data_IF_319294548273
#
_entry.id   IF_319294548273
#
_cell.length_a   1.000
_cell.length_b   1.000
_cell.length_c   1.000
_cell.angle_alpha   90.00
_cell.angle_beta   90.00
_cell.angle_gamma   90.00
#
_symmetry.space_group_name_H-M   'P 1'
#
loop_
_entity.id
_entity.type
_entity.pdbx_description
1 polymer ?
#
# COMPACT_ATOMS: atom_id res chain seq x y z
N UNK A 1 4.84 -8.42 26.85
CA UNK A 1 4.49 -8.58 25.94
C UNK A 1 2.66 -7.74 26.12
N UNK A 2 2.75 -6.04 25.75
CA UNK A 2 2.09 -5.04 26.27
C UNK A 2 2.22 -3.92 25.15
N UNK A 3 3.24 -4.18 24.80
CA UNK A 3 3.66 -2.76 23.77
C UNK A 3 2.88 -2.93 22.27
N UNK A 4 2.61 -3.92 21.79
CA UNK A 4 1.66 -4.47 20.06
C UNK A 4 0.27 -3.91 20.31
N UNK A 5 -0.18 -4.05 21.33
CA UNK A 5 -1.99 -4.02 21.37
C UNK A 5 -2.10 -1.96 20.98
N UNK A 6 -1.39 -1.18 21.21
CA UNK A 6 -1.13 -0.27 20.97
C UNK A 6 -1.59 0.55 19.58
N UNK A 7 -0.64 -0.12 18.52
CA UNK A 7 -0.39 0.31 17.19
C UNK A 7 -1.52 -0.37 16.65
N UNK A 8 -2.47 -1.24 16.64
CA UNK A 8 -3.78 -1.84 16.05
C UNK A 8 -4.88 -0.92 16.54
N UNK A 9 -4.75 -0.25 17.54
CA UNK A 9 -5.87 0.96 18.12
C UNK A 9 -5.95 2.02 17.32
N UNK A 10 -4.44 2.71 16.62
CA UNK A 10 -4.31 4.02 16.24
C UNK A 10 -5.03 3.61 14.49
N UNK A 11 -5.35 2.85 14.37
CA UNK A 11 -5.80 2.13 13.39
C UNK A 11 -7.68 2.81 13.56
N UNK A 12 -7.88 2.02 14.24
CA UNK A 12 -9.81 2.48 14.82
C UNK A 12 -9.45 3.78 15.40
N UNK A 13 -8.72 4.66 15.64
CA UNK A 13 -9.43 5.86 16.51
C UNK A 13 -8.95 6.84 15.04
N UNK A 14 -7.59 6.88 14.16
CA UNK A 14 -8.26 7.46 12.97
C UNK A 14 -9.58 7.51 12.16
N UNK A 15 -10.66 6.27 12.10
CA UNK A 15 -11.86 6.17 11.87
C UNK A 15 -12.80 7.44 12.71
N UNK A 16 -12.71 7.10 13.43
CA UNK A 16 -13.79 8.52 14.45
C UNK A 16 -13.59 9.94 14.54
N UNK A 17 -12.82 10.46 13.36
CA UNK A 17 -12.74 11.45 12.56
C UNK A 17 -13.04 11.49 11.34
N UNK A 18 -13.11 10.29 10.78
CA UNK A 18 -12.96 10.03 9.32
C UNK A 18 -14.57 9.66 9.22
N UNK A 19 -15.68 10.63 9.48
CA UNK A 19 -17.35 10.24 9.39
C UNK A 19 -17.55 11.13 8.51
N UNK A 20 -16.82 11.81 7.48
CA UNK A 20 -17.32 12.50 5.79
C UNK A 20 -16.59 11.70 4.57
N UNK A 21 -17.31 11.28 4.29
CA UNK A 21 -16.83 10.19 2.59
C UNK A 21 -15.78 9.70 2.63
N UNK A 22 -15.78 8.40 3.06
CA UNK A 22 -14.48 7.47 2.25
C UNK A 22 -15.05 7.15 1.34
N UNK A 23 -14.59 7.30 -0.02
CA UNK A 23 -14.29 6.37 -0.98
C UNK A 23 -13.40 5.21 -0.49
N UNK A 24 -13.71 4.06 -0.58
CA UNK A 24 -13.28 2.82 0.27
C UNK A 24 -12.16 2.24 -1.11
N UNK A 25 -10.77 2.54 -0.91
CA UNK A 25 -9.49 2.22 -1.41
C UNK A 25 -9.76 3.11 -2.48
N UNK A 26 -9.78 3.82 -2.85
CA UNK A 26 -9.66 5.15 -3.61
C UNK A 26 -9.21 6.25 -3.16
N UNK A 27 -7.89 5.86 -2.64
CA UNK A 27 -6.95 7.23 -1.77
C UNK A 27 -6.69 8.04 -3.28
N UNK A 28 -7.09 9.15 -2.88
CA UNK A 28 -6.78 10.63 -3.22
C UNK A 28 -5.23 10.67 -4.02
N UNK A 29 -4.39 10.73 -4.50
CA UNK A 29 -3.48 10.87 -5.59
C UNK A 29 -2.18 12.03 -4.76
N UNK A 30 -1.20 11.30 -4.08
CA UNK A 30 -0.44 12.27 -3.18
C UNK A 30 -0.44 14.01 -4.29
N UNK A 31 -1.05 14.85 -3.09
CA UNK A 31 -0.94 16.41 -3.67
C UNK A 31 0.43 17.30 -3.24
N UNK A 32 1.37 16.38 -4.02
CA UNK A 32 2.58 16.66 -4.03
C UNK A 32 3.10 18.03 -3.21
N UNK A 33 2.20 19.32 -3.83
CA UNK A 33 2.85 20.72 -4.32
C UNK A 33 2.65 20.83 -2.74
N UNK A 34 1.81 20.22 -1.73
CA UNK A 34 1.90 20.47 -0.27
C UNK A 34 3.06 19.94 0.66
N UNK A 35 3.92 18.96 -0.36
CA UNK A 35 5.07 18.42 0.67
C UNK A 35 6.37 18.73 -0.15
N UNK A 36 6.29 18.76 -1.58
CA UNK A 36 7.90 18.61 -2.30
C UNK A 36 8.22 20.26 -1.75
N UNK A 37 9.26 20.32 -1.79
CA UNK A 37 10.16 21.78 -2.13
C UNK A 37 9.91 21.93 -3.75
N UNK A 38 9.83 23.37 -3.26
CA UNK A 38 9.73 23.94 -4.92
C UNK A 38 10.97 24.63 -5.20
N UNK A 39 11.95 23.83 -6.18
CA UNK A 39 12.74 23.42 -7.20
C UNK A 39 12.74 24.58 -8.39
N UNK A 40 13.22 25.10 -9.05
CA UNK A 40 13.35 25.40 -10.37
C UNK A 40 13.26 24.67 -11.23
N UNK A 41 12.18 24.39 -12.11
CA UNK A 41 12.92 23.21 -13.88
C UNK A 41 14.23 23.36 -14.22
N UNK A 42 14.58 24.33 -14.19
CA UNK A 42 16.34 24.29 -14.58
C UNK A 42 17.12 23.60 -13.43
N UNK A 43 17.15 24.17 -12.37
CA UNK A 43 17.70 23.09 -10.94
C UNK A 43 17.43 21.84 -11.42
N UNK A 44 15.94 21.55 -11.34
CA UNK A 44 15.42 20.50 -11.48
C UNK A 44 16.25 19.25 -12.51
N UNK A 45 16.56 19.57 -14.09
CA UNK A 45 17.23 19.19 -15.06
C UNK A 45 18.44 18.96 -14.95
N UNK A 46 19.29 20.12 -14.11
CA UNK A 46 20.63 19.92 -14.51
C UNK A 46 20.80 18.61 -13.19
N UNK A 47 20.00 18.75 -11.94
CA UNK A 47 20.11 17.75 -11.02
C UNK A 47 19.73 16.23 -11.97
N UNK A 48 19.01 15.98 -12.44
CA UNK A 48 17.89 14.79 -13.31
C UNK A 48 19.31 14.30 -13.92
N UNK A 49 20.27 15.51 -15.17
CA UNK A 49 21.05 15.27 -16.17
C UNK A 49 22.38 14.47 -15.32
N UNK A 50 22.43 15.07 -13.98
CA UNK A 50 24.03 14.35 -13.19
C UNK A 50 23.69 13.45 -12.86
N UNK A 51 22.40 12.61 -12.73
CA UNK A 51 22.35 11.40 -12.09
C UNK A 51 22.63 9.95 -12.89
N UNK A 52 23.92 9.84 -12.26
CA UNK A 52 23.87 8.20 -12.52
C UNK A 52 23.22 7.09 -12.32
N UNK A 53 22.18 7.22 -12.95
CA UNK A 53 21.29 5.75 -12.73
C UNK A 53 20.53 5.57 -13.67
N UNK A 54 20.45 4.45 -13.81
CA UNK A 54 19.79 3.81 -14.41
C UNK A 54 18.25 4.31 -15.06
N UNK A 55 17.37 4.75 -14.14
CA UNK A 55 16.47 5.73 -14.78
C UNK A 55 16.46 7.27 -15.85
N UNK A 56 17.79 7.28 -16.10
CA UNK A 56 18.49 8.16 -16.61
C UNK A 56 18.82 7.68 -17.71
N UNK A 57 19.54 6.60 -17.82
CA UNK A 57 20.24 5.87 -19.18
C UNK A 57 19.63 5.01 -19.65
N UNK A 58 18.70 4.37 -19.07
CA UNK A 58 17.81 3.50 -20.05
C UNK A 58 16.47 3.95 -20.88
N UNK A 59 15.69 5.16 -19.77
CA UNK A 59 14.79 5.46 -19.89
C UNK A 59 15.02 6.80 -21.35
N UNK A 60 16.24 7.64 -20.82
CA UNK A 60 16.38 9.03 -22.10
C UNK A 60 17.48 8.53 -22.89
N UNK A 61 18.68 7.71 -22.52
CA UNK A 61 19.34 7.43 -23.44
C UNK A 61 18.94 6.49 -24.64
N UNK A 62 18.34 5.98 -24.43
CA UNK A 62 17.71 4.96 -26.06
C UNK A 62 16.49 5.28 -26.23
N UNK A 63 15.54 6.07 -25.75
CA UNK A 63 14.15 6.32 -26.11
C UNK A 63 14.89 8.16 -26.34
N UNK A 64 15.13 8.25 -27.77
CA UNK A 64 15.08 9.63 -28.81
C UNK A 64 14.04 10.69 -28.65
N UNK A 65 12.60 10.06 -27.97
CA UNK A 65 11.42 10.82 -28.65
C UNK A 65 10.82 11.11 -26.79
N UNK A 66 11.16 11.15 -26.37
CA UNK A 66 10.60 11.79 -24.49
C UNK A 66 12.01 12.58 -24.31
N UNK A 67 11.98 13.62 -24.02
CA UNK A 67 12.95 14.77 -23.26
C UNK A 67 12.76 15.05 -22.21
N UNK A 68 13.60 14.33 -21.39
CA UNK A 68 14.30 14.92 -19.93
C UNK A 68 12.92 16.40 -19.56
N UNK A 69 13.42 16.93 -20.14
CA UNK A 69 12.51 18.50 -19.77
C UNK A 69 10.98 17.90 -19.80
N UNK A 70 10.60 16.87 -20.38
CA UNK A 70 8.80 16.94 -20.68
C UNK A 70 8.31 15.71 -19.11
N UNK A 71 9.47 15.52 -18.37
CA UNK A 71 9.17 14.57 -17.25
C UNK A 71 9.45 14.91 -16.07
N UNK A 72 10.10 16.84 -15.74
CA UNK A 72 10.22 16.70 -14.27
C UNK A 72 9.38 17.32 -13.75
N UNK A 73 8.01 17.08 -14.09
CA UNK A 73 7.20 17.15 -12.96
C UNK A 73 6.85 15.65 -12.08
N UNK A 74 7.91 14.20 -12.82
CA UNK A 74 7.83 13.11 -12.24
C UNK A 74 8.97 12.99 -10.99
N UNK A 75 9.91 14.30 -11.01
CA UNK A 75 10.33 14.74 -9.69
C UNK A 75 10.18 15.27 -9.00
N UNK A 76 9.91 14.76 -7.63
CA UNK A 76 9.63 15.61 -6.41
C UNK A 76 11.11 15.22 -5.86
N UNK A 77 11.37 16.97 -5.22
CA UNK A 77 12.79 17.06 -4.28
C UNK A 77 11.65 17.55 -3.05
N UNK A 78 12.28 16.59 -1.71
CA UNK A 78 11.53 15.96 -0.48
C UNK A 78 13.18 16.48 0.43
N UNK A 79 13.10 16.70 1.25
CA UNK A 79 13.56 16.90 2.72
C UNK A 79 12.89 15.65 3.47
N UNK A 80 13.37 14.12 3.32
CA UNK A 80 13.47 13.70 4.04
C UNK A 80 13.73 13.03 5.29
N UNK A 81 14.75 13.32 5.70
CA UNK A 81 15.07 13.37 7.13
C UNK A 81 14.90 14.88 8.05
N UNK A 82 14.92 16.07 7.43
CA UNK A 82 15.05 16.96 7.88
C UNK A 82 16.38 17.65 8.07
N UNK A 83 17.38 17.38 7.34
CA UNK A 83 18.73 17.29 7.30
C UNK A 83 18.55 18.34 6.09
N UNK A 84 18.29 19.20 5.80
CA UNK A 84 18.34 20.54 4.71
C UNK A 84 18.55 19.98 3.19
N UNK A 85 19.28 18.56 3.17
CA UNK A 85 19.28 18.14 1.96
C UNK A 85 18.06 17.27 1.26
N UNK A 86 17.58 17.84 -0.43
CA UNK A 86 16.78 17.52 -0.53
C UNK A 86 17.13 16.06 -1.09
N UNK A 87 15.84 14.90 -1.11
CA UNK A 87 15.87 14.02 -1.77
C UNK A 87 14.89 13.62 -2.58
N UNK A 88 15.04 13.31 -3.83
CA UNK A 88 14.35 12.74 -5.09
C UNK A 88 13.67 11.72 -4.94
N UNK A 89 12.20 11.70 -4.82
CA UNK A 89 11.03 10.53 -5.11
C UNK A 89 10.94 10.98 -6.71
N UNK A 90 11.09 9.80 -7.58
CA UNK A 90 10.85 9.73 -8.40
C UNK A 90 10.03 8.80 -9.22
N UNK A 91 8.41 9.15 -9.99
CA UNK A 91 7.12 8.36 -9.66
C UNK A 91 6.98 8.47 -10.85
N UNK A 92 7.31 7.37 -11.96
CA UNK A 92 7.30 7.16 -13.18
C UNK A 92 7.72 5.50 -13.73
N UNK A 93 7.92 5.98 -14.98
CA UNK A 93 8.24 4.43 -15.64
C UNK A 93 9.92 3.64 -15.12
N UNK A 94 9.73 2.15 -14.91
CA UNK A 94 10.64 1.75 -14.20
C UNK A 94 11.00 0.24 -14.80
N UNK A 95 11.92 0.24 -15.16
CA UNK A 95 12.81 -0.59 -15.79
C UNK A 95 11.58 -1.92 -16.79
N UNK A 96 10.45 -1.19 -17.44
CA UNK A 96 9.71 -1.85 -18.47
C UNK A 96 7.98 -2.16 -17.91
N UNK A 97 8.26 -1.47 -16.49
CA UNK A 97 6.60 -1.39 -15.54
C UNK A 97 6.46 0.13 -15.59
N UNK A 98 4.97 0.23 -15.84
CA UNK A 98 4.24 1.66 -16.21
C UNK A 98 4.98 2.93 -15.38
N UNK A 99 4.72 2.04 -13.50
CA UNK A 99 4.66 3.12 -12.21
C UNK A 99 5.58 2.36 -11.43
N UNK A 100 6.62 2.77 -11.16
CA UNK A 100 7.13 2.68 -9.77
C UNK A 100 7.70 3.91 -9.05
N UNK A 101 8.17 3.61 -7.77
CA UNK A 101 8.72 4.84 -7.04
C UNK A 101 9.93 4.60 -6.32
N UNK A 102 10.83 5.71 -6.99
CA UNK A 102 12.16 5.30 -6.51
C UNK A 102 12.72 6.99 -5.61
N UNK A 103 13.42 6.26 -4.94
CA UNK A 103 14.03 7.51 -4.23
C UNK A 103 15.42 7.71 -3.82
N UNK A 104 16.04 8.87 -3.91
CA UNK A 104 17.26 9.00 -4.26
C UNK A 104 17.70 9.85 -3.49
N UNK A 105 18.57 8.87 -2.27
CA UNK A 105 19.20 9.89 -1.29
C UNK A 105 20.44 10.32 -1.64
N UNK A 106 20.59 11.91 -1.54
CA UNK A 106 22.03 12.54 -1.50
C UNK A 106 22.83 12.07 -0.57
N UNK A 107 24.16 11.58 -1.33
CA UNK A 107 25.22 10.97 -0.28
C UNK A 107 26.68 12.67 -0.17
N UNK A 108 27.44 12.72 0.95
CA UNK A 108 28.44 13.18 1.18
C UNK A 108 29.24 13.72 0.30
N UNK A 109 29.46 13.09 -0.57
CA UNK A 109 30.12 13.15 -2.27
C UNK A 109 29.29 14.16 -3.15
N UNK A 110 28.26 14.54 -2.66
CA UNK A 110 27.08 15.10 -3.45
C UNK A 110 26.66 14.55 -4.55
N UNK A 111 26.66 13.15 -4.42
CA UNK A 111 25.96 12.46 -5.45
C UNK A 111 25.14 11.38 -4.84
N UNK A 112 23.99 10.74 -5.88
CA UNK A 112 22.68 10.54 -5.62
C UNK A 112 22.38 9.08 -5.44
N UNK A 113 21.91 8.21 -4.65
CA UNK A 113 22.43 6.84 -4.58
C UNK A 113 20.40 6.65 -3.90
N UNK A 114 20.43 5.32 -4.89
CA UNK A 114 18.92 4.55 -4.77
C UNK A 114 19.21 3.67 -2.94
N UNK A 115 17.84 4.40 -2.23
CA UNK A 115 17.45 4.57 -1.17
C UNK A 115 16.51 3.10 -0.97
N UNK A 116 15.34 3.42 -1.85
CA UNK A 116 14.28 2.82 -2.06
C UNK A 116 13.95 2.55 -3.72
N UNK A 117 13.06 1.32 -3.80
CA UNK A 117 12.84 0.99 -5.29
C UNK A 117 11.50 0.05 -5.18
N UNK A 118 10.36 0.40 -5.65
CA UNK A 118 8.96 -0.25 -5.48
C UNK A 118 8.52 -0.17 -6.93
N UNK A 119 7.72 -1.31 -7.48
CA UNK A 119 6.59 -0.45 -8.48
C UNK A 119 4.86 0.16 -7.60
N UNK A 120 4.48 0.42 -8.43
CA UNK A 120 3.30 1.24 -7.55
C UNK A 120 2.95 3.01 -7.44
N UNK A 121 2.27 3.18 -6.96
CA UNK A 121 2.17 4.62 -6.87
C UNK A 121 1.57 5.22 -5.43
N UNK A 122 2.44 5.87 -4.90
CA UNK A 122 2.41 6.60 -3.72
C UNK A 122 0.60 6.99 -3.63
N UNK A 123 0.01 7.17 -2.24
CA UNK A 123 -1.14 7.19 -2.61
C UNK A 123 -1.21 8.00 -0.94
N UNK A 124 -0.20 8.21 0.01
CA UNK A 124 -0.58 9.22 1.05
C UNK A 124 0.85 8.99 1.40
N UNK A 125 1.62 10.51 2.08
CA UNK A 125 2.47 10.73 2.30
C UNK A 125 2.73 11.58 3.26
N UNK A 126 3.28 11.13 4.73
CA UNK A 126 2.58 12.24 6.04
C UNK A 126 4.03 12.15 6.50
N UNK A 127 4.18 13.16 7.80
CA UNK A 127 4.88 13.03 8.89
C UNK A 127 3.88 12.73 9.96
N UNK A 128 4.07 12.17 11.45
CA UNK A 128 3.77 12.54 12.80
C UNK A 128 3.94 13.75 13.03
N UNK A 129 4.85 14.17 13.04
CA UNK A 129 4.59 15.43 13.54
C UNK A 129 5.74 16.70 12.61
N UNK A 130 6.13 17.80 13.07
CA UNK A 130 7.19 18.36 12.47
C UNK A 130 8.02 17.83 12.78
N UNK A 131 9.36 17.91 11.98
CA UNK A 131 10.75 17.54 12.79
C UNK A 131 10.54 15.19 12.99
N UNK A 132 8.98 14.74 12.83
CA UNK A 132 9.09 13.29 12.79
C UNK A 132 9.50 12.31 11.66
N UNK A 133 8.88 11.17 12.02
CA UNK A 133 9.26 10.25 11.41
C UNK A 133 8.17 10.31 10.30
N UNK A 134 8.67 9.92 8.58
CA UNK A 134 7.85 10.23 8.03
C UNK A 134 7.59 8.79 7.35
N UNK A 135 6.33 8.65 7.00
CA UNK A 135 5.37 7.74 6.57
C UNK A 135 4.87 7.80 4.73
N UNK A 136 4.81 6.44 4.28
CA UNK A 136 3.44 6.55 3.00
C UNK A 136 3.16 5.35 2.56
N UNK A 137 2.23 5.45 2.10
CA UNK A 137 0.84 4.15 1.78
C UNK A 137 1.41 4.26 0.21
N UNK A 138 1.57 3.18 0.09
CA UNK A 138 2.02 2.73 -1.29
C UNK A 138 0.68 1.30 -1.94
N UNK A 139 0.54 1.90 -3.00
CA UNK A 139 -0.30 0.42 -3.72
C UNK A 139 0.71 0.54 -4.73
N UNK A 140 1.28 -1.07 -4.13
CA UNK A 140 2.13 -1.94 -5.08
C UNK A 140 0.96 -2.61 -5.93
N UNK A 141 1.13 -3.00 -7.13
CA UNK A 141 0.67 -3.10 -8.43
C UNK A 141 1.71 -5.03 -8.93
N UNK A 142 0.49 -5.64 -9.35
CA UNK A 142 1.31 -7.08 -9.48
C UNK A 142 2.00 -6.55 -10.95
N UNK A 143 3.11 -6.95 -11.52
CA UNK A 143 3.56 -6.71 -12.42
C UNK A 143 3.34 -8.33 -13.33
N UNK A 144 3.85 -8.00 -14.30
CA UNK A 144 3.67 -9.44 -15.23
C UNK A 144 2.34 -9.75 -15.27
N UNK A 145 2.29 -11.30 -14.75
CA UNK A 145 0.92 -12.12 -14.97
C UNK A 145 0.68 -12.55 -13.50
N UNK A 146 1.66 -11.70 -12.59
CA UNK A 146 0.55 -11.58 -10.82
C UNK A 146 -0.93 -10.93 -10.92
N UNK A 147 -1.60 -11.08 -9.99
CA UNK A 147 -3.16 -10.54 -9.75
C UNK A 147 -3.12 -10.56 -8.46
N UNK A 148 -2.62 -9.64 -7.47
CA UNK A 148 -1.88 -9.89 -6.21
C UNK A 148 -1.61 -8.06 -5.93
N UNK A 149 -2.99 -7.40 -5.43
CA UNK A 149 -2.34 -5.97 -5.67
C UNK A 149 -2.06 -5.89 -3.72
N UNK A 150 -0.96 -5.36 -3.06
CA UNK A 150 -0.63 -4.85 -1.88
C UNK A 150 -1.33 -3.30 -1.31
N UNK A 151 -1.53 -2.87 -0.29
CA UNK A 151 -1.34 -2.03 0.11
C UNK A 151 -0.17 -2.06 0.76
N UNK A 152 0.75 -1.11 1.09
CA UNK A 152 1.67 -1.69 1.89
C UNK A 152 2.27 0.64 2.59
N UNK A 153 1.82 0.24 4.15
CA UNK A 153 2.42 1.25 4.71
C UNK A 153 4.06 0.63 5.02
N UNK A 154 4.84 2.20 4.86
CA UNK A 154 6.54 2.57 4.70
C UNK A 154 6.57 3.46 6.26
N UNK A 155 7.49 3.20 6.80
CA UNK A 155 8.46 4.61 7.85
C UNK A 155 9.97 5.01 6.60
N UNK A 156 10.52 5.84 6.99
CA UNK A 156 11.73 6.42 6.97
C UNK A 156 12.34 6.29 8.02
N UNK A 157 13.62 5.73 8.65
CA UNK A 157 14.23 5.73 9.80
C UNK A 157 15.07 6.46 10.20
N UNK A 158 15.66 7.44 8.67
CA UNK A 158 16.91 8.16 8.37
C UNK A 158 17.73 7.24 7.62
N UNK A 159 17.55 5.98 7.91
CA UNK A 159 18.77 5.38 7.03
C UNK A 159 17.82 4.27 5.52
N UNK A 160 16.66 3.46 6.22
CA UNK A 160 16.19 2.39 5.61
C UNK A 160 14.56 2.86 5.47
N UNK A 161 13.85 2.65 4.67
CA UNK A 161 12.74 2.26 4.76
C UNK A 161 12.23 0.67 4.87
N UNK A 162 11.27 0.64 6.18
CA UNK A 162 10.60 -0.71 6.72
C UNK A 162 9.08 -0.39 6.30
N UNK A 163 8.43 -1.93 5.71
CA UNK A 163 7.44 -2.04 5.95
C UNK A 163 6.51 -2.50 7.15
N UNK A 164 5.61 -1.35 7.46
CA UNK A 164 5.29 -1.72 8.73
C UNK A 164 3.67 -2.58 8.74
N UNK A 165 3.19 -2.29 7.68
CA UNK A 165 2.28 -2.98 7.19
C UNK A 165 1.93 -3.51 6.01
N UNK A 166 1.38 -4.41 5.52
CA UNK A 166 1.00 -4.81 4.20
C UNK A 166 -0.67 -5.81 4.01
N UNK A 167 -1.03 -4.69 3.01
CA UNK A 167 -2.67 -5.79 3.03
C UNK A 167 -2.95 -5.93 1.43
N UNK A 168 -3.15 -7.18 1.35
CA UNK A 168 -3.05 -7.90 0.04
C UNK A 168 -4.42 -8.04 -0.60
N UNK A 169 -4.94 -7.66 -1.35
CA UNK A 169 -6.22 -8.71 -2.03
C UNK A 169 -5.74 -8.82 -3.62
N UNK A 170 -6.62 -9.44 -4.37
CA UNK A 170 -6.55 -10.03 -5.56
C UNK A 170 -7.41 -9.08 -6.95
N UNK A 171 -6.75 -8.10 -8.20
CA UNK A 171 -7.41 -7.54 -8.63
C UNK A 171 -8.72 -8.38 -8.83
N UNK A 172 -10.04 -7.69 -9.34
CA UNK A 172 -11.35 -7.97 -9.23
C UNK A 172 -11.82 -8.06 -7.90
N UNK A 173 -11.53 -7.71 -6.98
CA UNK A 173 -11.98 -7.77 -5.76
C UNK A 173 -13.11 -6.44 -5.03
N UNK A 174 -14.61 -6.60 -5.23
CA UNK A 174 -15.55 -6.30 -4.65
C UNK A 174 -15.63 -5.40 -3.73
N UNK A 175 -14.70 -4.03 -3.53
CA UNK A 175 -14.61 -3.64 -2.57
C UNK A 175 -16.14 -2.91 -1.90
N UNK A 176 -16.61 -2.69 -0.84
CA UNK A 176 -17.97 -2.31 -0.56
C UNK A 176 -17.45 -0.51 -0.73
N UNK A 177 -18.85 -0.22 -0.91
CA UNK A 177 -18.46 1.69 -0.89
C UNK A 177 -18.32 2.18 0.32
N UNK A 178 -18.61 1.77 1.10
CA UNK A 178 -18.39 1.97 2.29
C UNK A 178 -18.16 0.90 3.55
N UNK A 179 -17.15 2.04 4.53
CA UNK A 179 -16.46 0.68 5.80
C UNK A 179 -17.21 1.26 6.71
N UNK A 180 -17.56 0.56 7.97
CA UNK A 180 -18.27 0.51 8.70
C UNK A 180 -17.37 0.44 10.20
N UNK A 181 -17.44 0.54 10.96
CA UNK A 181 -16.76 0.48 12.41
C UNK A 181 -15.99 -1.32 12.86
N UNK A 182 -14.74 -1.17 12.73
CA UNK A 182 -14.30 -2.56 12.89
C UNK A 182 -14.91 -3.14 13.61
N UNK A 183 -15.51 -4.75 13.35
CA UNK A 183 -16.25 -5.39 14.68
C UNK A 183 -15.35 -6.82 14.64
N UNK A 184 -14.58 -7.25 15.70
CA UNK A 184 -13.49 -8.10 15.66
C UNK A 184 -14.38 -9.65 15.81
N UNK A 185 -14.03 -10.09 15.19
CA UNK A 185 -14.93 -12.08 14.89
C UNK A 185 -13.15 -13.07 15.28
N UNK A 186 -14.03 -14.13 15.37
CA UNK A 186 -13.22 -15.41 14.93
C UNK A 186 -14.06 -16.21 13.91
N UNK A 187 -12.86 -17.12 13.29
CA UNK A 187 -14.00 -17.96 12.30
C UNK A 187 -14.23 -19.52 13.27
N UNK A 188 -15.58 -19.92 12.73
CA UNK A 188 -16.17 -21.09 13.46
C UNK A 188 -16.13 -22.21 13.19
N UNK A 189 -15.58 -22.59 11.28
CA UNK A 189 -15.55 -23.74 10.76
C UNK A 189 -14.00 -23.75 10.40
N UNK A 190 -13.56 -24.96 10.47
CA UNK A 190 -12.07 -25.37 9.57
C UNK A 190 -12.75 -25.18 7.85
N UNK A 191 -11.20 -24.70 7.22
CA UNK A 191 -11.24 -24.65 6.29
C UNK A 191 -12.53 -23.52 5.27
N UNK A 192 -13.09 -22.56 6.44
CA UNK A 192 -13.87 -21.34 6.05
C UNK A 192 -13.01 -20.53 4.85
N UNK A 193 -14.02 -20.24 3.42
CA UNK A 193 -12.99 -19.26 2.56
C UNK A 193 -13.35 -17.72 2.68
N UNK A 194 -12.75 -17.37 2.45
CA UNK A 194 -12.07 -15.80 2.29
C UNK A 194 -12.58 -15.47 0.68
N UNK A 195 -13.44 -14.54 0.03
CA UNK A 195 -13.51 -14.82 -1.28
C UNK A 195 -13.50 -13.06 -2.04
N UNK A 196 -13.27 -13.17 -3.40
CA UNK A 196 -12.87 -11.65 -3.64
C UNK A 196 -14.41 -11.25 -3.94
N UNK A 197 -15.64 -11.59 -3.64
CA UNK A 197 -16.73 -11.32 -3.74
C UNK A 197 -17.54 -11.83 -2.57
N UNK A 198 -19.35 -11.32 -2.45
CA UNK A 198 -20.02 -11.42 -2.12
C UNK A 198 -20.43 -12.56 -2.30
N UNK A 199 -20.77 -13.80 -2.79
CA UNK A 199 -20.88 -14.84 -3.42
C UNK A 199 -20.25 -16.02 -3.77
N UNK A 200 -21.06 -17.41 -4.48
CA UNK A 200 -20.33 -18.59 -3.65
C UNK A 200 -19.98 -19.25 -5.11
N UNK A 201 -18.66 -18.88 -5.57
CA UNK A 201 -18.60 -19.58 -7.46
C UNK A 201 -17.57 -20.14 -6.85
N UNK A 202 -17.00 -21.33 -8.18
CA UNK A 202 -15.87 -22.56 -7.61
C UNK A 202 -14.36 -21.49 -7.84
N UNK A 203 -14.08 -20.60 -8.39
CA UNK A 203 -13.34 -19.30 -8.95
C UNK A 203 -12.95 -18.41 -7.99
N UNK A 204 -13.52 -17.87 -7.32
CA UNK A 204 -13.48 -16.42 -6.25
C UNK A 204 -13.59 -16.83 -4.80
N UNK A 205 -12.54 -17.94 -4.57
CA UNK A 205 -11.71 -17.96 -3.31
C UNK A 205 -10.43 -17.78 -3.22
N UNK A 206 -9.84 -16.91 -2.50
CA UNK A 206 -8.81 -15.81 -2.53
C UNK A 206 -8.28 -16.97 -1.06
N UNK A 207 -8.57 -17.53 -0.09
CA UNK A 207 -7.72 -17.92 0.43
C UNK A 207 -8.45 -19.12 1.44
N UNK A 208 -8.14 -20.21 2.44
CA UNK A 208 -8.82 -21.13 3.65
C UNK A 208 -8.42 -20.26 5.28
N UNK A 209 -9.36 -20.30 5.71
CA UNK A 209 -8.88 -20.22 7.11
C UNK A 209 -9.31 -21.10 8.18
N UNK A 210 -9.03 -21.53 9.47
CA UNK A 210 -9.40 -22.54 10.32
C UNK A 210 -10.15 -21.87 11.64
N UNK A 211 -10.59 -22.71 12.28
CA UNK A 211 -11.33 -22.04 13.38
C UNK A 211 -10.44 -21.74 14.24
N UNK A 212 -11.07 -20.82 14.82
CA UNK A 212 -10.03 -20.04 15.73
C UNK A 212 -9.36 -18.58 15.23
N UNK A 213 -9.06 -19.00 13.71
CA UNK A 213 -8.77 -17.23 12.89
C UNK A 213 -9.64 -16.36 13.28
N UNK A 214 -8.90 -15.16 13.94
CA UNK A 214 -9.16 -13.62 13.78
C UNK A 214 -9.16 -12.52 12.80
N UNK A 215 -10.52 -12.11 12.62
CA UNK A 215 -10.61 -11.01 11.48
C UNK A 215 -11.34 -9.90 12.28
N UNK A 216 -11.17 -8.58 11.41
CA UNK A 216 -12.28 -7.47 11.56
C UNK A 216 -13.35 -7.54 10.38
N UNK A 217 -14.43 -7.30 11.02
CA UNK A 217 -15.47 -7.04 9.71
C UNK A 217 -15.31 -5.93 9.36
N UNK A 218 -15.27 -5.20 8.43
CA UNK A 218 -15.51 -3.41 8.63
C UNK A 218 -16.70 -3.27 7.21
N UNK A 219 -17.08 -4.04 6.09
CA UNK A 219 -18.60 -3.82 6.15
C UNK A 219 -19.54 -4.92 6.01
N UNK A 220 -20.76 -4.95 5.91
CA UNK A 220 -21.99 -6.32 5.22
C UNK A 220 -22.52 -5.45 4.25
N UNK A 221 -22.74 -6.48 3.45
CA UNK A 221 -23.98 -6.84 2.47
C UNK A 221 -24.64 -7.95 2.86
N UNK A 222 -25.61 -7.35 2.04
CA UNK A 222 -26.73 -8.84 1.92
C UNK A 222 -26.92 -9.22 0.15
N UNK A 223 -27.01 -10.60 -0.16
CA UNK A 223 -27.17 -11.05 -1.48
C UNK A 223 -28.79 -11.06 -1.41
N UNK A 224 -29.18 -11.72 -2.94
CA UNK A 224 -30.56 -11.72 -2.78
C UNK A 224 -31.04 -12.89 -2.43
N UNK A 225 -30.54 -13.83 -2.02
CA UNK A 225 -31.05 -14.83 -1.11
C UNK A 225 -30.90 -14.66 -0.13
N UNK A 226 -30.83 -13.85 0.98
CA UNK A 226 -30.78 -12.87 2.02
C UNK A 226 -29.53 -13.60 2.87
N UNK A 227 -28.61 -13.82 2.53
CA UNK A 227 -26.79 -14.05 3.39
C UNK A 227 -26.59 -12.90 3.28
N UNK A 228 -26.25 -12.87 4.26
CA UNK A 228 -25.12 -11.27 4.97
C UNK A 228 -23.69 -11.82 4.72
N UNK A 229 -23.40 -10.97 4.08
CA UNK A 229 -21.52 -10.99 3.77
C UNK A 229 -20.98 -10.36 4.64
N UNK A 230 -19.82 -10.08 4.88
CA UNK A 230 -18.86 -9.33 5.92
C UNK A 230 -17.92 -8.90 4.33
N UNK A 231 -17.25 -7.85 4.06
CA UNK A 231 -15.98 -7.59 4.22
C UNK A 231 -15.03 -7.44 5.09
N UNK A 232 -14.16 -8.26 5.29
CA UNK A 232 -12.92 -9.01 5.82
C UNK A 232 -11.89 -8.69 6.05
N UNK A 233 -11.15 -8.00 7.14
CA UNK A 233 -9.74 -8.06 7.65
C UNK A 233 -8.89 -8.89 8.20
N UNK A 234 -8.28 -9.75 7.62
CA UNK A 234 -7.73 -11.30 8.69
C UNK A 234 -6.34 -10.85 9.09
N UNK A 235 -6.38 -11.43 10.20
CA UNK A 235 -5.64 -10.94 11.42
C UNK A 235 -3.98 -12.10 11.00
N UNK A 236 -4.38 -13.18 10.92
CA UNK A 236 -3.19 -13.99 10.43
C UNK A 236 -3.23 -14.89 9.42
N UNK A 237 -2.14 -14.82 9.26
CA UNK A 237 -1.83 -15.42 7.87
C UNK A 237 0.01 -16.43 7.59
N UNK A 238 0.01 -17.08 9.01
CA UNK A 238 0.66 -18.08 9.44
C UNK A 238 0.07 -19.33 8.35
N UNK A 239 0.30 -19.60 7.34
CA UNK A 239 0.05 -21.10 6.55
C UNK A 239 -1.27 -20.94 6.24
N UNK A 240 -1.84 -20.97 5.45
CA UNK A 240 -3.33 -20.51 4.84
C UNK A 240 -2.75 -21.96 3.93
N UNK A 241 -3.54 -23.19 3.78
CA UNK A 241 -3.61 -24.37 3.68
C UNK A 241 -3.46 -24.14 1.92
N UNK A 242 -4.28 -23.46 1.33
CA UNK A 242 -4.41 -22.26 -0.09
C UNK A 242 -4.78 -20.93 0.13
N UNK A 243 -4.11 -20.52 -0.86
CA UNK A 243 -3.86 -19.35 -1.27
C UNK A 243 -3.66 -18.96 -2.70
N UNK A 244 -4.26 -18.02 -2.81
CA UNK A 244 -3.91 -17.33 -4.63
C UNK A 244 -3.23 -16.34 -4.04
N UNK A 245 -2.47 -15.59 -2.96
CA UNK A 245 -1.49 -14.61 -2.84
C UNK A 245 -0.18 -15.57 -3.25
N UNK A 246 0.20 -14.58 -4.17
CA UNK A 246 1.64 -15.44 -4.61
C UNK A 246 3.17 -15.46 -3.42
N UNK A 247 3.19 -16.48 -2.84
CA UNK A 247 4.43 -16.63 -1.65
C UNK A 247 5.69 -16.05 -2.04
N UNK A 248 5.38 -15.17 -2.90
CA UNK A 248 7.56 -15.23 -2.99
C UNK A 248 8.03 -14.02 -2.52
N UNK A 249 6.75 -13.23 -1.45
CA UNK A 249 7.41 -12.27 -0.48
C UNK A 249 7.49 -12.81 0.99
N UNK A 250 8.28 -12.74 1.22
CA UNK A 250 8.71 -13.35 2.73
C UNK A 250 8.12 -12.23 4.02
N UNK A 251 7.23 -11.39 3.72
CA UNK A 251 6.69 -10.17 4.25
C UNK A 251 5.51 -11.17 4.93
N UNK A 252 5.59 -10.90 6.02
CA UNK A 252 4.21 -11.16 6.96
C UNK A 252 3.07 -9.80 6.25
N UNK A 253 1.46 -10.29 5.65
CA UNK A 253 0.58 -9.99 5.03
C UNK A 253 -0.52 -9.82 5.50
N UNK A 254 -1.24 -9.19 5.80
CA UNK A 254 -2.99 -9.09 5.87
C UNK A 254 -3.96 -9.52 4.36
N UNK A 255 -4.80 -10.23 4.76
CA UNK A 255 -5.85 -10.51 3.58
C UNK A 255 -7.22 -9.97 3.84
N UNK A 256 -8.03 -9.32 2.64
CA UNK A 256 -8.80 -8.69 2.56
C UNK A 256 -9.87 -9.66 1.57
N UNK A 257 -11.31 -9.57 1.93
CA UNK A 257 -12.13 -10.03 0.66
C UNK A 257 -13.46 -10.26 1.77
N UNK A 258 -14.27 -11.13 0.75
CA UNK A 258 -15.24 -11.40 1.55
C UNK A 258 -15.29 -12.89 2.47
N UNK A 259 -16.41 -13.01 3.10
CA UNK A 259 -16.74 -14.18 4.07
C UNK A 259 -18.35 -13.63 4.47
N UNK A 260 -19.24 -14.57 4.16
CA UNK A 260 -20.26 -15.17 4.99
C UNK A 260 -20.46 -15.11 6.61
N UNK A 261 -21.27 -14.38 6.89
CA UNK A 261 -21.45 -13.94 8.46
C UNK A 261 -21.85 -15.32 9.38
N UNK A 262 -22.17 -15.97 8.55
CA UNK A 262 -22.83 -17.41 9.27
C UNK A 262 -21.66 -18.02 10.03
N UNK A 263 -20.47 -18.30 9.33
CA UNK A 263 -19.48 -18.62 9.68
C UNK A 263 -18.59 -18.10 10.71
N UNK A 264 -18.93 -16.97 11.21
CA UNK A 264 -18.17 -16.58 12.26
C UNK A 264 -18.91 -15.92 13.12
N UNK A 265 -17.97 -15.93 14.39
CA UNK A 265 -18.84 -15.36 15.77
C UNK A 265 -17.57 -13.80 16.16
N UNK A 266 -18.82 -13.15 16.26
CA UNK A 266 -18.51 -12.14 16.89
C UNK A 266 -17.64 -12.21 17.83
N UNK A 267 -16.65 -11.32 18.33
CA UNK A 267 -15.91 -11.04 19.37
C UNK A 267 -16.37 -9.94 20.61
N UNK A 268 -17.60 -10.05 20.82
CA UNK A 268 -18.32 -8.53 22.41
C UNK A 268 -17.02 -8.43 22.73
N UNK A 269 -16.72 -6.81 22.84
CA UNK A 269 -16.27 -6.45 23.93
C UNK A 269 -17.38 -6.54 25.09
#
# INVERSE_FOLDING_TARGET
MKKILFAHLAFIISFQTFSQEHEVLLTKPVEWTSIETQVPDSTKLEIAKSLDHWLIKDYYGQNDWIELQEELEKFKFIDLDMDDDLEIVYEGFSGGEPTGITILKKNSDGKYSEVFNRFGTVESFWRTNIGGTLYFELIHWPCCAGNTYSLERWNYDGTNFEILEKVNWIGGTVFPAKLSSPKKFKVLNEAYSLRDSPQILDDNILATFTAGDLGYALAERTDNTGRVWWFVFMLNNQTNDRTFYDYAYEDSYFSVGWMSSRFVELLTK
#
